data_IF_829126973472
#
_entry.id   IF_829126973472
#
_cell.length_a   1.000
_cell.length_b   1.000
_cell.length_c   1.000
_cell.angle_alpha   90.00
_cell.angle_beta   90.00
_cell.angle_gamma   90.00
#
_symmetry.space_group_name_H-M   'P 1'
#
loop_
_entity.id
_entity.type
_entity.pdbx_description
1 polymer ?
#
# COMPACT_ATOMS: atom_id res chain seq x y z
N UNK A 1 -22.80 6.20 -2.16
CA UNK A 1 -22.34 7.76 -2.46
C UNK A 1 -21.00 7.26 -3.20
N UNK A 2 -20.57 8.25 -4.32
CA UNK A 2 -19.54 8.13 -5.39
C UNK A 2 -18.20 8.96 -4.71
N UNK A 3 -16.93 8.74 -4.18
CA UNK A 3 -15.75 9.35 -3.99
C UNK A 3 -16.22 10.53 -5.18
N UNK A 4 -17.05 11.61 -4.59
CA UNK A 4 -16.49 13.05 -5.56
C UNK A 4 -15.14 13.79 -5.74
N UNK A 5 -14.76 13.70 -7.05
CA UNK A 5 -13.43 13.98 -7.76
C UNK A 5 -13.00 15.47 -6.82
N UNK A 6 -13.83 16.16 -6.26
CA UNK A 6 -13.24 17.12 -5.44
C UNK A 6 -12.52 17.32 -4.11
N UNK A 7 -13.16 16.33 -3.19
CA UNK A 7 -12.95 15.92 -1.85
C UNK A 7 -11.81 14.58 -1.67
N UNK A 8 -11.12 14.63 -2.96
CA UNK A 8 -10.21 13.09 -3.29
C UNK A 8 -9.47 13.24 -2.34
N UNK A 9 -8.65 14.08 -1.98
CA UNK A 9 -7.28 13.92 -1.47
C UNK A 9 -7.50 15.19 -0.36
N UNK A 10 -7.42 15.10 0.74
CA UNK A 10 -8.07 15.99 2.01
C UNK A 10 -6.75 16.11 2.82
N UNK A 11 -5.43 15.85 2.41
CA UNK A 11 -3.98 15.75 2.49
C UNK A 11 -2.90 17.16 1.31
N UNK A 12 -2.04 17.49 2.32
CA UNK A 12 -1.28 18.30 1.40
C UNK A 12 -1.02 18.51 0.06
N UNK A 13 -0.98 18.94 -0.96
CA UNK A 13 -0.87 18.96 -2.45
C UNK A 13 0.30 19.36 -2.89
N UNK A 14 1.00 18.67 -3.57
CA UNK A 14 2.60 19.31 -4.29
C UNK A 14 2.24 18.92 -5.56
N UNK A 15 4.02 19.33 -6.45
CA UNK A 15 4.18 18.83 -7.86
C UNK A 15 4.73 17.39 -7.58
N UNK A 16 4.72 16.21 -8.45
CA UNK A 16 5.71 15.45 -8.52
C UNK A 16 7.04 15.75 -9.40
N UNK A 17 6.61 16.71 -10.22
CA UNK A 17 7.53 17.17 -10.99
C UNK A 17 9.04 18.03 -10.36
N UNK A 18 9.53 17.49 -9.93
CA UNK A 18 10.49 18.24 -8.83
C UNK A 18 12.26 17.71 -8.75
N UNK A 19 12.83 18.50 -8.69
CA UNK A 19 14.49 18.10 -8.32
C UNK A 19 14.63 16.82 -6.98
N UNK A 20 15.72 16.72 -6.64
CA UNK A 20 16.21 15.76 -5.82
C UNK A 20 16.35 16.67 -4.58
N UNK A 21 16.76 17.68 -4.62
CA UNK A 21 16.90 18.41 -3.36
C UNK A 21 15.29 19.38 -3.31
N UNK A 22 14.48 19.87 -4.23
CA UNK A 22 12.85 19.93 -3.60
C UNK A 22 12.16 18.84 -3.16
N UNK A 23 12.43 17.48 -3.75
CA UNK A 23 11.74 16.34 -2.99
C UNK A 23 12.44 16.19 -1.50
N UNK A 24 13.69 16.51 -1.24
CA UNK A 24 14.06 15.92 0.14
C UNK A 24 13.78 17.64 1.02
N UNK A 25 13.31 18.31 0.68
CA UNK A 25 12.68 19.37 1.32
C UNK A 25 11.28 19.41 1.37
N UNK A 26 10.54 18.98 0.39
CA UNK A 26 8.86 17.89 0.93
C UNK A 26 8.93 17.05 1.36
N UNK A 27 9.90 16.14 1.75
CA UNK A 27 10.00 15.11 2.69
C UNK A 27 9.84 15.46 3.74
N UNK A 28 10.79 16.42 4.68
CA UNK A 28 10.98 16.91 5.74
C UNK A 28 9.67 18.10 6.48
N UNK A 29 9.26 19.00 4.85
CA UNK A 29 8.20 19.74 5.67
C UNK A 29 6.70 18.75 5.51
N UNK A 30 6.56 17.68 4.66
CA UNK A 30 4.94 16.52 4.98
C UNK A 30 5.33 15.88 5.90
N UNK A 31 6.40 15.51 6.48
CA UNK A 31 6.68 14.65 7.59
C UNK A 31 6.07 15.52 9.41
N UNK A 32 6.46 16.72 9.88
CA UNK A 32 5.80 17.53 10.43
C UNK A 32 4.05 17.11 10.17
N UNK A 33 3.68 16.93 9.17
CA UNK A 33 1.93 16.86 8.83
C UNK A 33 1.30 15.21 9.69
N UNK A 34 2.13 14.24 10.01
CA UNK A 34 2.08 13.38 10.06
C UNK A 34 1.41 12.57 11.23
N UNK A 35 0.28 12.11 11.38
CA UNK A 35 -0.39 11.67 12.52
C UNK A 35 -0.05 10.30 12.95
N UNK A 36 0.44 10.60 14.22
CA UNK A 36 1.54 9.03 14.28
C UNK A 36 0.86 7.98 15.84
N UNK A 37 -0.13 8.55 15.77
CA UNK A 37 -1.19 7.90 16.66
C UNK A 37 -2.10 7.57 15.98
N UNK A 38 -2.91 6.53 16.34
CA UNK A 38 -4.43 5.67 16.33
C UNK A 38 -5.32 6.93 15.78
N UNK A 39 -5.75 7.37 14.51
CA UNK A 39 -6.35 7.72 14.07
C UNK A 39 -7.56 7.32 12.98
N UNK A 40 -8.15 5.86 13.58
CA UNK A 40 -8.77 5.12 12.42
C UNK A 40 -10.11 4.70 12.65
N UNK A 41 -11.12 5.19 12.06
CA UNK A 41 -12.43 4.80 11.84
C UNK A 41 -12.81 3.17 11.99
N UNK A 42 -14.12 2.76 12.26
CA UNK A 42 -14.29 1.45 11.55
C UNK A 42 -13.60 0.94 10.44
N UNK A 43 -13.16 -0.29 10.27
CA UNK A 43 -12.68 -1.09 9.23
C UNK A 43 -13.80 -1.68 8.69
N UNK A 44 -14.00 -1.21 6.84
CA UNK A 44 -14.66 -2.33 6.42
C UNK A 44 -14.00 -2.47 5.02
N UNK A 45 -13.40 -1.64 4.95
CA UNK A 45 -12.89 -1.86 3.60
C UNK A 45 -10.93 -1.80 3.42
N UNK A 46 -10.37 -2.30 3.41
CA UNK A 46 -8.88 -2.71 2.93
C UNK A 46 -8.53 -2.52 1.60
N UNK A 47 -7.23 -1.32 1.47
CA UNK A 47 -6.77 -1.76 0.21
C UNK A 47 -5.20 -2.07 0.18
N UNK A 48 -4.98 -2.76 -0.74
CA UNK A 48 -3.14 -3.20 -1.54
C UNK A 48 -3.20 -2.31 -2.69
N UNK A 49 -1.65 -1.69 -2.28
CA UNK A 49 -1.43 -0.92 -3.55
C UNK A 49 -0.26 -1.65 -4.06
N UNK A 50 0.38 -0.80 -5.34
CA UNK A 50 1.37 -1.85 -5.61
C UNK A 50 1.88 -1.41 -7.42
N UNK A 51 3.29 -0.82 -7.92
CA UNK A 51 3.66 -0.42 -8.48
C UNK A 51 5.03 -1.34 -9.60
N UNK A 52 4.96 -1.50 -10.90
CA UNK A 52 5.83 -1.54 -11.50
C UNK A 52 6.06 -0.66 -13.18
N UNK A 53 7.43 -0.83 -13.08
CA UNK A 53 7.85 -0.14 -14.42
C UNK A 53 7.89 -0.92 -15.84
N UNK A 54 8.04 -0.30 -17.20
CA UNK A 54 7.72 -0.85 -17.86
C UNK A 54 7.60 0.54 -18.91
N UNK A 55 8.62 0.41 -20.03
CA UNK A 55 8.18 1.28 -21.12
C UNK A 55 8.30 2.86 -20.57
N UNK A 56 9.31 3.37 -19.69
CA UNK A 56 9.31 4.28 -19.09
C UNK A 56 8.05 4.98 -18.37
N UNK A 57 7.21 4.41 -18.12
CA UNK A 57 5.70 4.44 -17.56
C UNK A 57 5.94 3.61 -15.80
N UNK A 58 5.28 4.21 -15.12
CA UNK A 58 4.88 2.77 -14.18
C UNK A 58 3.46 2.82 -14.01
N UNK A 59 3.52 1.21 -13.88
CA UNK A 59 2.19 0.83 -13.74
C UNK A 59 1.60 0.42 -12.22
N UNK A 60 0.55 0.97 -12.30
CA UNK A 60 -0.37 1.26 -10.53
C UNK A 60 -0.97 -0.09 -10.43
N UNK A 61 -1.67 -0.53 -9.46
CA UNK A 61 -2.42 -0.91 -9.23
C UNK A 61 -2.78 -1.07 -7.96
N UNK A 62 -4.41 -0.76 -7.34
CA UNK A 62 -5.14 -0.77 -6.18
C UNK A 62 -5.71 -1.88 -6.34
N UNK A 63 -5.89 -2.31 -5.20
CA UNK A 63 -7.12 -3.93 -5.22
C UNK A 63 -7.43 -3.31 -3.52
N UNK A 64 -8.65 -3.45 -3.40
CA UNK A 64 -9.58 -3.19 -2.83
C UNK A 64 -10.28 -4.97 -2.25
N UNK A 65 -10.52 -4.77 -0.60
CA UNK A 65 -10.67 -5.55 0.52
C UNK A 65 -12.04 -5.87 0.80
N UNK A 66 -12.97 -6.29 1.17
CA UNK A 66 -13.94 -6.02 2.06
C UNK A 66 -13.54 -6.83 3.74
N UNK A 67 -13.07 -5.84 4.54
CA UNK A 67 -12.02 -6.65 6.21
C UNK A 67 -13.54 -7.17 7.15
N UNK A 68 -13.14 -7.89 7.69
CA UNK A 68 -12.56 -8.95 7.90
C UNK A 68 -12.05 -9.81 7.02
N UNK A 69 -12.92 -10.34 6.14
CA UNK A 69 -12.97 -11.27 5.32
C UNK A 69 -12.06 -11.46 4.23
N UNK A 70 -11.84 -10.35 3.86
CA UNK A 70 -10.29 -10.26 3.10
C UNK A 70 -11.10 -10.51 0.92
N UNK A 71 -12.26 -10.31 1.20
CA UNK A 71 -13.12 -10.46 -0.01
C UNK A 71 -12.75 -9.56 -1.20
N UNK A 72 -12.28 -9.85 -2.49
CA UNK A 72 -11.48 -8.74 -3.63
C UNK A 72 -13.02 -8.14 -3.60
N UNK A 73 -13.14 -6.59 -4.05
CA UNK A 73 -13.92 -5.94 -4.27
C UNK A 73 -13.73 -5.13 -5.35
N UNK A 74 -13.04 -4.51 -5.65
CA UNK A 74 -12.33 -3.58 -6.94
C UNK A 74 -11.03 -4.08 -6.82
N UNK A 75 -10.56 -3.69 -8.02
CA UNK A 75 -9.37 -3.66 -8.62
C UNK A 75 -9.23 -2.12 -9.37
N UNK A 76 -8.08 -1.28 -8.97
CA UNK A 76 -8.05 -0.31 -9.93
C UNK A 76 -6.81 0.28 -10.76
N UNK A 77 -6.71 0.34 -11.50
CA UNK A 77 -5.55 1.21 -12.50
C UNK A 77 -4.91 2.38 -13.20
N UNK A 78 -3.70 2.34 -12.91
CA UNK A 78 -3.40 4.02 -13.77
C UNK A 78 -1.94 3.35 -14.01
N UNK A 79 -1.95 3.74 -15.74
CA UNK A 79 -0.41 4.04 -16.31
C UNK A 79 -0.24 5.43 -15.87
N UNK A 80 1.67 6.20 -15.58
CA UNK A 80 1.98 7.24 -16.10
C UNK A 80 3.42 7.35 -16.04
N UNK A 81 4.08 8.36 -16.88
CA UNK A 81 5.55 8.32 -17.38
C UNK A 81 6.31 8.54 -15.90
N UNK A 82 7.00 7.98 -15.66
CA UNK A 82 8.49 8.10 -15.36
C UNK A 82 9.08 9.15 -15.50
N UNK A 83 9.23 10.27 -14.56
CA UNK A 83 9.68 11.49 -14.52
C UNK A 83 10.70 11.82 -13.62
N UNK A 84 11.12 10.70 -12.80
CA UNK A 84 12.00 11.22 -11.50
C UNK A 84 12.71 9.77 -11.45
N UNK A 85 14.16 10.34 -11.38
CA UNK A 85 15.40 9.35 -11.44
C UNK A 85 15.34 7.98 -10.18
N UNK A 86 15.72 6.77 -10.17
CA UNK A 86 15.57 6.23 -9.52
C UNK A 86 17.32 7.03 -8.44
N UNK A 87 16.81 7.03 -7.01
CA UNK A 87 16.95 7.69 -5.70
C UNK A 87 16.87 6.91 -4.77
N UNK A 88 17.73 6.03 -4.28
CA UNK A 88 17.18 5.53 -2.82
C UNK A 88 16.70 6.58 -1.83
N UNK A 89 15.50 5.81 -1.42
CA UNK A 89 15.10 7.02 -0.25
C UNK A 89 13.92 8.16 -0.96
N UNK A 90 13.62 7.91 -2.13
CA UNK A 90 12.87 8.84 -3.29
C UNK A 90 11.52 8.37 -3.90
N UNK A 91 11.41 6.20 -3.52
CA UNK A 91 11.26 6.16 -4.50
C UNK A 91 9.32 6.74 -4.62
N UNK A 92 8.79 7.06 -3.78
CA UNK A 92 7.25 7.83 -3.47
C UNK A 92 7.22 8.80 -4.83
N UNK A 93 8.07 9.29 -4.69
CA UNK A 93 8.55 10.30 -5.94
C UNK A 93 7.94 9.48 -7.69
N UNK A 94 8.57 8.42 -7.62
CA UNK A 94 8.75 7.45 -8.64
C UNK A 94 7.63 7.08 -9.04
N UNK A 95 6.66 6.38 -7.91
CA UNK A 95 5.35 5.32 -7.72
C UNK A 95 4.37 6.83 -7.17
N UNK A 96 4.41 7.62 -6.62
CA UNK A 96 3.26 8.37 -6.20
C UNK A 96 2.66 9.00 -7.75
N UNK A 97 2.71 9.35 -8.43
CA UNK A 97 1.98 10.00 -9.59
C UNK A 97 0.93 8.76 -10.28
N UNK A 98 1.32 7.08 -10.32
CA UNK A 98 0.39 6.12 -10.56
C UNK A 98 -0.52 5.65 -9.73
N UNK A 99 0.36 5.57 -8.60
CA UNK A 99 -0.27 5.21 -7.43
C UNK A 99 -1.67 6.29 -7.19
N UNK A 100 -1.28 7.39 -6.86
CA UNK A 100 -2.62 8.55 -6.91
C UNK A 100 -3.49 8.85 -7.87
N UNK A 101 -3.14 8.34 -9.71
CA UNK A 101 -3.79 8.39 -10.12
C UNK A 101 -4.80 7.02 -10.10
N UNK A 102 -4.46 6.17 -9.51
CA UNK A 102 -5.29 4.35 -9.65
C UNK A 102 -5.96 4.52 -8.57
N UNK A 103 -5.63 5.45 -7.13
CA UNK A 103 -6.70 6.27 -6.22
C UNK A 103 -7.70 6.61 -6.33
N UNK A 104 -7.64 7.63 -7.34
CA UNK A 104 -8.57 8.43 -7.79
C UNK A 104 -9.25 7.48 -8.38
N UNK A 105 -9.42 6.53 -9.32
CA UNK A 105 -10.75 5.77 -9.88
C UNK A 105 -11.31 4.95 -9.14
N UNK A 106 -11.03 4.59 -7.62
CA UNK A 106 -11.64 3.97 -6.61
C UNK A 106 -13.30 4.26 -6.41
N UNK A 107 -14.19 3.65 -6.61
CA UNK A 107 -15.64 4.02 -6.27
C UNK A 107 -15.47 4.37 -4.58
N UNK A 108 -14.78 3.47 -3.73
CA UNK A 108 -15.08 3.65 -2.46
C UNK A 108 -13.80 3.91 -1.88
N UNK A 109 -13.75 4.87 -1.04
CA UNK A 109 -12.45 5.36 -0.21
C UNK A 109 -11.79 3.76 0.40
N UNK A 110 -10.95 3.58 0.91
CA UNK A 110 -11.00 2.38 1.30
C UNK A 110 -10.30 3.36 2.98
N UNK A 111 -10.56 2.13 4.20
CA UNK A 111 -10.85 2.69 5.53
C UNK A 111 -8.93 2.72 6.36
N UNK A 112 -8.12 2.01 5.40
CA UNK A 112 -6.84 1.46 5.23
C UNK A 112 -6.03 0.91 4.27
N UNK A 113 -5.15 1.41 4.31
CA UNK A 113 -4.17 1.32 3.09
C UNK A 113 -2.67 0.60 3.35
N UNK A 114 -1.89 -1.04 2.93
CA UNK A 114 -1.09 -1.17 3.15
C UNK A 114 -0.37 -1.39 1.60
N UNK A 115 0.99 -0.62 1.47
CA UNK A 115 1.99 -0.10 0.36
C UNK A 115 2.99 -0.88 0.45
N UNK A 116 3.44 -1.88 -0.74
CA UNK A 116 4.45 -2.35 -0.67
C UNK A 116 5.77 -1.64 -0.45
N UNK A 117 6.18 -0.83 0.32
CA UNK A 117 7.39 0.04 0.95
C UNK A 117 7.11 0.01 2.52
N UNK A 118 7.81 1.19 2.76
CA UNK A 118 8.58 1.76 3.65
C UNK A 118 7.40 2.76 4.45
N UNK A 119 7.13 3.30 5.48
CA UNK A 119 6.44 4.21 5.82
C UNK A 119 7.76 5.03 7.40
N UNK A 120 7.46 4.79 8.49
CA UNK A 120 8.53 5.79 9.17
C UNK A 120 9.97 5.17 9.09
N UNK A 121 9.90 3.62 8.80
CA UNK A 121 11.21 2.68 8.59
C UNK A 121 12.16 3.30 7.37
N UNK A 122 12.80 4.14 7.62
CA UNK A 122 12.97 5.28 6.12
C UNK A 122 14.02 6.32 6.56
N UNK A 123 15.03 6.87 5.98
CA UNK A 123 15.99 7.59 6.37
C UNK A 123 15.92 9.44 6.70
N UNK A 124 14.44 9.20 5.72
CA UNK A 124 13.92 10.80 6.63
C UNK A 124 12.40 10.42 7.08
N UNK A 125 12.24 9.46 8.01
CA UNK A 125 11.36 9.01 8.74
C UNK A 125 9.92 9.31 7.84
N UNK A 126 9.67 9.04 6.14
CA UNK A 126 9.21 9.66 5.40
C UNK A 126 9.19 8.87 4.40
N UNK A 127 8.48 7.34 4.06
CA UNK A 127 8.42 6.77 3.43
C UNK A 127 7.42 6.79 2.65
N UNK A 128 7.05 5.86 1.36
CA UNK A 128 5.97 5.66 0.45
C UNK A 128 4.55 5.81 1.22
N UNK A 129 4.60 4.82 2.03
CA UNK A 129 3.11 4.96 3.08
C UNK A 129 2.63 6.02 3.94
N UNK A 130 3.86 6.91 4.48
CA UNK A 130 3.67 7.85 5.00
C UNK A 130 3.35 9.36 3.77
N UNK A 131 4.11 9.52 3.43
CA UNK A 131 3.71 10.04 2.09
C UNK A 131 2.32 10.16 1.07
N UNK A 132 1.94 8.90 0.58
CA UNK A 132 0.93 9.00 0.31
C UNK A 132 -0.82 8.83 1.08
N UNK A 133 0.00 7.79 2.26
CA UNK A 133 -1.07 8.13 3.63
C UNK A 133 -1.44 9.55 3.95
N UNK A 134 -0.29 10.57 3.98
CA UNK A 134 -0.80 11.84 4.11
C UNK A 134 -1.57 12.75 3.18
N UNK A 135 -1.28 12.15 1.62
CA UNK A 135 -1.80 13.10 0.46
C UNK A 135 -3.30 12.44 0.47
N UNK A 136 -3.72 11.32 0.66
CA UNK A 136 -4.82 10.45 0.84
C UNK A 136 -5.73 10.87 2.20
N UNK A 137 -4.70 11.12 2.74
CA UNK A 137 -5.24 11.35 4.15
C UNK A 137 -6.26 10.01 4.92
N UNK A 138 -5.41 8.79 4.52
CA UNK A 138 -6.09 7.65 5.02
C UNK A 138 -4.97 7.27 5.90
N UNK A 139 -5.58 6.17 7.01
CA UNK A 139 -4.59 5.27 7.44
C UNK A 139 -3.81 4.10 7.00
N UNK A 140 -2.47 4.13 7.43
CA UNK A 140 -1.49 4.00 5.80
C UNK A 140 -0.27 2.71 6.51
N UNK A 141 0.01 1.78 6.07
CA UNK A 141 1.16 0.67 6.87
C UNK A 141 2.16 0.56 5.66
N UNK A 142 3.47 0.62 5.96
CA UNK A 142 4.37 0.57 4.66
C UNK A 142 4.56 -1.03 5.26
N UNK A 143 5.24 -2.46 4.23
CA UNK A 143 5.21 -3.54 4.46
C UNK A 143 6.20 -3.57 3.55
N UNK A 144 7.31 -3.39 3.60
CA UNK A 144 8.43 -3.74 2.68
C UNK A 144 8.91 -5.41 3.13
N UNK A 145 9.50 -6.00 1.77
CA UNK A 145 10.12 -7.45 1.81
C UNK A 145 11.93 -7.42 2.28
N UNK A 146 12.37 -6.01 2.46
CA UNK A 146 14.00 -5.80 2.57
C UNK A 146 14.14 -4.31 4.12
N UNK A 147 14.78 -4.61 4.48
CA UNK A 147 15.33 -3.51 5.30
C UNK A 147 15.57 -2.30 4.46
N UNK A 148 15.46 -1.16 4.63
CA UNK A 148 15.71 0.32 4.00
C UNK A 148 16.53 1.49 5.05
N UNK A 149 16.65 1.32 6.35
CA UNK A 149 16.70 2.20 7.42
C UNK A 149 17.16 1.46 8.36
N UNK A 150 18.17 1.43 9.79
CA UNK A 150 18.40 1.22 11.20
C UNK A 150 18.42 -0.29 11.25
N UNK A 151 18.02 -0.67 12.21
CA UNK A 151 18.97 -2.40 12.79
C UNK A 151 17.62 -3.04 13.43
N UNK A 152 18.30 -3.83 13.21
CA UNK A 152 17.28 -5.12 13.98
C UNK A 152 17.91 -6.42 14.07
N UNK A 153 17.55 -7.09 14.89
CA UNK A 153 18.36 -8.56 15.59
C UNK A 153 17.33 -9.92 14.57
N UNK A 154 17.46 -10.01 13.55
CA UNK A 154 17.16 -11.07 12.93
C UNK A 154 17.42 -12.31 13.42
N UNK A 155 18.64 -12.63 13.37
CA UNK A 155 18.43 -13.93 14.12
C UNK A 155 17.66 -14.46 15.31
N UNK A 156 17.62 -13.17 16.00
CA UNK A 156 16.69 -13.35 17.54
C UNK A 156 15.10 -13.50 17.17
N UNK A 157 14.71 -13.56 15.64
CA UNK A 157 13.42 -13.56 15.69
C UNK A 157 13.02 -15.20 15.65
N UNK A 158 11.73 -15.13 16.38
CA UNK A 158 11.21 -16.44 16.43
C UNK A 158 10.61 -17.16 14.81
N UNK A 159 10.29 -18.06 14.90
CA UNK A 159 10.10 -19.05 13.48
C UNK A 159 8.04 -18.86 13.38
N UNK A 160 7.70 -18.47 14.26
CA UNK A 160 6.35 -19.30 14.63
C UNK A 160 5.56 -17.42 14.04
N UNK A 161 4.39 -17.52 13.37
CA UNK A 161 3.40 -16.78 13.30
C UNK A 161 3.01 -15.27 14.27
N UNK A 162 3.37 -14.31 13.91
CA UNK A 162 3.66 -13.25 14.90
C UNK A 162 4.19 -12.59 15.42
N UNK A 163 5.46 -13.78 15.72
CA UNK A 163 7.31 -12.85 16.21
C UNK A 163 7.49 -11.89 15.71
N UNK A 164 7.80 -11.06 16.36
CA UNK A 164 8.65 -9.31 15.91
C UNK A 164 9.53 -9.17 16.90
N UNK A 165 10.28 -8.15 15.94
CA UNK A 165 11.57 -7.31 16.65
C UNK A 165 11.44 -6.48 15.98
N UNK A 166 11.73 -5.13 17.08
CA UNK A 166 11.81 -3.88 16.90
C UNK A 166 12.67 -3.03 15.61
N UNK A 167 12.60 -2.48 14.62
CA UNK A 167 13.92 -2.07 14.19
C UNK A 167 13.58 -0.38 14.89
N UNK A 168 15.34 -0.04 15.54
CA UNK A 168 15.56 0.78 15.80
C UNK A 168 16.69 1.82 14.32
N UNK A 169 16.53 2.98 14.59
CA UNK A 169 17.11 3.63 14.01
C UNK A 169 17.28 4.95 14.87
N UNK A 170 18.53 5.70 14.87
CA UNK A 170 19.17 7.04 15.45
C UNK A 170 18.04 6.68 16.91
N UNK A 171 18.19 5.64 17.57
CA UNK A 171 17.73 5.60 19.04
C UNK A 171 15.93 5.59 19.10
N UNK A 172 15.09 5.88 17.89
CA UNK A 172 13.89 5.54 17.95
C UNK A 172 13.14 4.14 17.11
N UNK A 173 12.63 3.66 17.49
CA UNK A 173 11.66 2.81 17.08
C UNK A 173 10.80 3.41 15.85
N UNK A 174 11.84 2.78 14.57
CA UNK A 174 10.49 2.61 13.39
C UNK A 174 9.38 2.23 13.20
N UNK A 175 9.79 0.59 13.17
CA UNK A 175 9.11 -0.37 12.50
C UNK A 175 9.56 -1.56 13.34
N UNK A 176 9.26 -2.45 12.84
CA UNK A 176 9.25 -3.95 13.45
C UNK A 176 9.52 -5.11 12.13
N UNK A 177 10.36 -5.92 12.22
CA UNK A 177 10.51 -7.28 11.63
C UNK A 177 9.54 -8.21 12.02
N UNK A 178 8.67 -8.38 11.26
CA UNK A 178 7.48 -9.29 11.18
C UNK A 178 7.12 -10.86 10.71
N UNK A 179 7.10 -11.82 11.55
CA UNK A 179 7.04 -13.08 10.72
C UNK A 179 5.44 -13.56 10.51
N UNK A 180 4.50 -13.10 9.33
CA UNK A 180 3.54 -13.41 8.53
C UNK A 180 2.95 -14.51 8.82
N UNK A 181 3.53 -15.38 9.00
CA UNK A 181 3.62 -17.30 8.59
C UNK A 181 4.51 -17.99 9.49
N UNK A 182 4.47 -18.85 10.00
CA UNK A 182 5.45 -20.02 10.22
C UNK A 182 6.53 -20.29 8.85
N UNK A 183 7.37 -20.19 9.81
CA UNK A 183 8.83 -20.26 8.67
C UNK A 183 9.16 -19.54 7.97
N UNK A 184 8.22 -18.48 7.27
CA UNK A 184 8.52 -17.67 5.89
C UNK A 184 9.46 -16.49 6.62
N UNK A 185 9.97 -16.04 5.69
CA UNK A 185 10.99 -15.08 5.68
C UNK A 185 10.26 -13.76 6.25
N UNK A 186 10.56 -12.34 7.34
CA UNK A 186 9.81 -11.60 8.09
C UNK A 186 9.74 -10.57 6.77
N UNK A 187 8.65 -9.70 6.80
CA UNK A 187 8.09 -8.34 6.34
C UNK A 187 8.89 -7.64 7.17
N UNK A 188 9.09 -6.27 6.81
CA UNK A 188 9.44 -5.04 7.73
C UNK A 188 8.33 -4.13 7.85
N UNK A 189 7.74 -4.00 8.60
CA UNK A 189 6.36 -3.30 8.91
C UNK A 189 6.79 -1.89 9.48
N UNK A 190 6.32 -1.22 8.98
CA UNK A 190 6.43 0.33 9.77
C UNK A 190 5.01 1.09 9.55
N UNK A 191 4.41 1.88 10.90
CA UNK A 191 3.35 2.86 10.50
C UNK A 191 3.47 3.85 9.29
N UNK A 192 2.87 4.19 9.03
CA UNK A 192 2.55 5.72 8.04
C UNK A 192 1.96 6.62 8.51
N UNK A 193 0.79 6.43 8.02
CA UNK A 193 -0.18 7.90 8.68
C UNK A 193 -1.09 7.93 9.85
N UNK A 194 -1.94 8.15 10.23
CA UNK A 194 -2.74 8.16 11.40
C UNK A 194 -2.78 6.07 12.03
N UNK A 195 -1.95 5.49 12.39
CA UNK A 195 -1.60 4.71 12.67
C UNK A 195 -0.43 4.57 13.41
N UNK A 196 0.00 4.11 14.84
CA UNK A 196 0.82 3.55 15.87
C UNK A 196 0.87 2.25 15.35
N UNK A 197 2.72 1.86 15.44
CA UNK A 197 3.02 0.96 15.38
C UNK A 197 2.50 -0.51 15.94
N UNK A 198 2.03 -0.41 16.98
CA UNK A 198 1.01 -1.87 17.34
C UNK A 198 0.08 -2.29 16.32
N UNK A 199 -0.89 -1.40 16.38
CA UNK A 199 -1.90 -1.44 15.48
C UNK A 199 -1.41 -1.72 14.15
N UNK A 200 -0.68 -1.19 13.45
CA UNK A 200 0.36 -1.49 12.41
C UNK A 200 0.46 -3.01 12.33
N UNK A 201 0.92 -3.44 12.88
CA UNK A 201 1.36 -5.21 13.39
C UNK A 201 0.45 -5.95 13.33
N UNK A 202 -0.61 -5.56 14.14
CA UNK A 202 -1.91 -6.34 14.70
C UNK A 202 -2.77 -6.42 12.85
N UNK A 203 -2.95 -5.05 12.28
CA UNK A 203 -3.75 -5.11 11.24
C UNK A 203 -3.00 -5.57 10.02
N UNK A 204 -1.89 -5.80 10.11
CA UNK A 204 -1.16 -6.57 8.99
C UNK A 204 -1.16 -7.85 9.55
N UNK A 205 -0.83 -8.41 10.86
CA UNK A 205 -1.33 -10.03 10.59
C UNK A 205 -2.71 -10.29 10.20
N UNK A 206 -3.89 -9.31 10.66
CA UNK A 206 -5.16 -9.91 10.62
C UNK A 206 -5.09 -9.82 8.60
N UNK A 207 -4.64 -9.14 7.51
CA UNK A 207 -4.53 -9.14 6.76
C UNK A 207 -3.25 -10.32 6.08
N UNK A 208 -3.07 -11.20 6.70
CA UNK A 208 -2.19 -12.05 6.16
C UNK A 208 -2.91 -13.80 5.87
N UNK A 209 -2.75 -14.39 5.01
CA UNK A 209 -3.52 -15.67 5.05
C UNK A 209 -2.47 -16.85 4.15
N UNK A 210 -1.31 -16.81 5.26
CA UNK A 210 -0.45 -18.05 5.24
C UNK A 210 0.77 -17.76 4.31
N UNK A 211 0.66 -16.28 3.60
CA UNK A 211 1.94 -16.33 3.08
C UNK A 211 2.37 -15.05 3.04
N UNK A 212 3.86 -15.02 3.40
CA UNK A 212 4.86 -13.81 3.51
C UNK A 212 4.37 -12.56 3.54
N UNK A 213 3.90 -11.98 2.59
CA UNK A 213 3.27 -10.47 2.33
C UNK A 213 1.42 -10.54 2.40
N UNK A 214 0.98 -9.71 3.04
CA UNK A 214 -0.19 -9.34 3.49
C UNK A 214 -1.17 -9.63 2.08
N UNK A 215 -2.20 -9.74 2.03
CA UNK A 215 -3.03 -10.74 0.78
C UNK A 215 -3.57 -9.32 -0.07
N UNK A 216 -3.98 -7.99 0.69
CA UNK A 216 -4.04 -6.83 -0.25
C UNK A 216 -2.93 -6.71 -0.78
N UNK A 217 -1.29 -6.22 -0.15
CA UNK A 217 -0.34 -6.54 -1.42
C UNK A 217 0.00 -7.48 -2.22
N UNK A 218 -0.35 -8.52 -1.89
CA UNK A 218 -0.09 -9.61 -3.00
C UNK A 218 -1.07 -9.84 -3.88
N UNK A 219 -2.43 -9.31 -3.71
CA UNK A 219 -3.23 -9.34 -5.29
C UNK A 219 -2.99 -7.74 -5.70
N UNK A 220 -2.51 -6.79 -5.31
CA UNK A 220 -1.98 -5.63 -5.97
C UNK A 220 -0.56 -6.01 -7.25
N UNK A 221 0.57 -6.38 -6.20
CA UNK A 221 1.39 -7.02 -7.14
C UNK A 221 1.19 -8.04 -8.37
N UNK A 222 0.11 -8.92 -7.89
CA UNK A 222 -0.60 -9.79 -8.98
C UNK A 222 -0.80 -9.37 -10.15
N UNK A 223 -2.24 -8.26 -10.09
CA UNK A 223 -1.98 -7.27 -10.82
C UNK A 223 -1.44 -6.44 -11.66
N UNK A 224 -0.58 -5.88 -11.11
CA UNK A 224 0.42 -5.34 -11.57
C UNK A 224 1.32 -5.78 -12.41
N UNK A 225 1.46 -7.19 -12.05
CA UNK A 225 2.19 -8.11 -12.80
C UNK A 225 1.19 -8.64 -14.26
N UNK A 226 0.46 -8.57 -14.09
CA UNK A 226 -0.46 -8.82 -15.42
C UNK A 226 -0.97 -7.74 -16.10
N UNK A 227 -1.16 -6.64 -15.60
CA UNK A 227 -1.46 -5.33 -16.23
C UNK A 227 0.20 -5.17 -17.10
N UNK A 228 0.80 -5.53 -16.59
CA UNK A 228 2.34 -4.88 -17.20
C UNK A 228 2.71 -6.16 -18.53
N UNK A 229 2.33 -7.15 -18.76
CA UNK A 229 1.88 -8.17 -19.65
C UNK A 229 1.09 -8.25 -20.82
N UNK A 230 -0.28 -7.48 -20.02
CA UNK A 230 -0.73 -7.31 -21.29
C UNK A 230 -1.23 -6.11 -21.42
N UNK A 231 -0.55 -4.48 -21.48
CA UNK A 231 -1.18 -3.52 -21.54
C UNK A 231 -2.15 -3.28 -21.04
N UNK A 232 -3.01 -2.11 -21.48
CA UNK A 232 -4.16 -1.14 -20.48
C UNK A 232 -3.83 -1.02 -18.99
N UNK A 233 -5.28 -0.40 -18.34
CA UNK A 233 -5.33 -0.26 -17.36
C UNK A 233 -6.91 -0.56 -16.41
N UNK A 234 -7.34 -1.83 -17.28
CA UNK A 234 -8.93 -2.39 -16.84
C UNK A 234 -8.58 -4.20 -16.47
N UNK A 235 -8.77 -4.31 -15.20
CA UNK A 235 -8.40 -5.60 -14.41
C UNK A 235 -9.89 -6.17 -14.41
N UNK A 236 -10.82 -6.76 -14.05
CA UNK A 236 -11.84 -7.41 -13.49
C UNK A 236 -11.53 -8.05 -12.21
N UNK A 237 -11.86 -7.57 -11.33
CA UNK A 237 -12.08 -8.75 -9.67
C UNK A 237 -12.30 -10.29 -10.33
N UNK A 238 -12.66 -10.93 -11.20
CA UNK A 238 -13.00 -12.50 -11.56
C UNK A 238 -11.74 -12.45 -12.44
N UNK A 239 -11.38 -11.79 -12.97
CA UNK A 239 -9.80 -12.36 -14.02
C UNK A 239 -8.36 -12.35 -12.91
N UNK A 240 -8.37 -11.34 -12.19
CA UNK A 240 -7.23 -11.38 -10.94
C UNK A 240 -7.62 -13.00 -10.06
N UNK A 241 -8.46 -13.14 -9.98
CA UNK A 241 -9.22 -14.24 -8.76
C UNK A 241 -9.04 -15.60 -9.53
N UNK A 242 -9.01 -15.96 -10.98
CA UNK A 242 -9.17 -16.61 -11.95
C UNK A 242 -7.64 -16.92 -12.21
N UNK A 243 -6.79 -15.93 -12.80
CA UNK A 243 -5.36 -16.27 -12.74
C UNK A 243 -4.64 -16.95 -11.64
N UNK A 244 -4.94 -16.36 -10.04
CA UNK A 244 -4.17 -16.53 -8.85
C UNK A 244 -5.18 -18.11 -8.52
N UNK A 245 -5.87 -18.97 -9.07
CA UNK A 245 -6.51 -19.57 -8.57
C UNK A 245 -5.29 -20.95 -9.82
N UNK A 246 -5.01 -20.57 -10.57
CA UNK A 246 -4.06 -21.43 -11.79
C UNK A 246 -3.14 -21.44 -11.73
N UNK A 247 -2.26 -20.87 -10.48
CA UNK A 247 -1.09 -20.63 -10.07
C UNK A 247 -1.17 -21.84 -8.83
N UNK A 248 -2.19 -22.45 -8.39
CA UNK A 248 -2.28 -23.04 -7.30
C UNK A 248 -1.96 -22.26 -5.72
N UNK A 249 -2.82 -20.74 -6.28
CA UNK A 249 -3.17 -19.67 -4.97
C UNK A 249 -4.91 -20.38 -4.21
N UNK A 250 -4.34 -19.96 -3.33
CA UNK A 250 -5.49 -20.71 -2.16
C UNK A 250 -6.88 -19.23 -3.37
N UNK A 251 -8.04 -20.10 -2.84
CA UNK A 251 -9.27 -19.29 -3.61
C UNK A 251 -9.65 -18.06 -2.71
N UNK A 252 -9.50 -17.14 -3.74
CA UNK A 252 -9.92 -15.73 -3.33
C UNK A 252 -11.88 -15.78 -3.65
N UNK A 253 -12.20 -15.62 -2.32
CA UNK A 253 -13.47 -14.88 -2.78
C UNK A 253 -13.81 -13.29 -3.38
N UNK A 254 -14.73 -13.61 -4.43
CA UNK A 254 -15.11 -11.88 -5.28
C UNK A 254 -16.01 -11.58 -4.60
N UNK A 255 -16.24 -10.70 -4.11
CA UNK A 255 -17.58 -9.81 -3.88
C UNK A 255 -18.68 -9.54 -5.28
N UNK A 256 -19.95 -10.07 -4.87
CA UNK A 256 -21.21 -10.03 -5.57
C UNK A 256 -20.65 -8.61 -6.53
N UNK A 257 -20.63 -8.22 -7.60
CA UNK A 257 -20.86 -6.79 -8.24
C UNK A 257 -22.31 -6.66 -8.28
N UNK A 258 -22.99 -5.96 -7.70
CA UNK A 258 -24.71 -5.91 -7.57
C UNK A 258 -24.06 -4.76 -8.55
N UNK A 259 -25.90 -5.43 -10.08
CA UNK A 259 -25.23 -4.38 -10.98
C UNK A 259 -26.24 -3.13 -10.24
N UNK A 260 -25.43 -2.18 -10.65
CA UNK A 260 -25.67 -0.85 -10.68
C UNK A 260 -26.85 -0.76 -11.37
N UNK A 261 -28.43 -0.61 -10.50
CA UNK A 261 -29.35 -0.24 -11.63
C UNK A 261 -29.61 1.12 -12.21
N UNK A 262 -28.85 0.85 -13.90
CA UNK A 262 -28.88 2.23 -14.72
C UNK A 262 -30.51 2.40 -14.71
N UNK A 263 -31.26 3.57 -14.21
CA UNK A 263 -31.68 4.02 -13.96
C UNK A 263 -32.11 5.66 -15.46
N UNK A 264 -32.04 5.37 -16.75
CA UNK A 264 -32.36 6.51 -17.29
C UNK A 264 -33.76 7.40 -17.09
N UNK A 265 -33.29 8.53 -16.46
CA UNK A 265 -34.40 9.48 -16.52
C UNK A 265 -34.95 10.45 -17.68
N UNK A 266 -36.05 9.91 -17.75
CA UNK A 266 -37.25 10.27 -18.85
C UNK A 266 -36.84 11.76 -18.81
#
# INVERSE_FOLDING_TARGET
MRWSHTRAMGGPRHSWSVSVAAARALQRRLREHLIREDALGPLSVVAGADVAFTGGEGVAAVVTLAFPALTLREVVAARCPVTFPYVPGFLTFREGPALQAAFRRLRRRPDLVLFDGHGLAHPARFGLACHLGLLLDVPAIGCAKSLLTGAVAIGRLGRRRGARRVIRADGEVVGAALRTADGVRPIFVSAGHRLSLPTALRLTLHCCRGYRVPEPIRLADAAVALLKRRGGTTLPPEDLARLLRRRGGRRIPVAATSPGRYSPAS
#
